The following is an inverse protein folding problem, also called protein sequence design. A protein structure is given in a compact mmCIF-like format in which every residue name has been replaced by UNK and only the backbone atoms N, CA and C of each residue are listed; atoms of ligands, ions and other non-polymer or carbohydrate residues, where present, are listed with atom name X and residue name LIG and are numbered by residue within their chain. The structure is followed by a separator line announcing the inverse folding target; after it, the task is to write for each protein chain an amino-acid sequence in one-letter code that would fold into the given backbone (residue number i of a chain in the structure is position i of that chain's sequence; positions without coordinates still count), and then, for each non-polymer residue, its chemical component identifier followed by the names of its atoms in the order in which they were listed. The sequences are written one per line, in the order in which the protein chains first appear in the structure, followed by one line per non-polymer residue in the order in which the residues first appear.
data_IF_639856757102
#
_entry.id   IF_639856757102
#
_cell.length_a   1.000
_cell.length_b   1.000
_cell.length_c   1.000
_cell.angle_alpha   90.00
_cell.angle_beta   90.00
_cell.angle_gamma   90.00
#
_symmetry.space_group_name_H-M   'P 1'
#
loop_
_entity.id
_entity.type
_entity.pdbx_description
1 polymer ?
#
# COMPACT_ATOMS: atom_id res chain seq x y z
N UNK A 1 -61.30 1.32 5.29
CA UNK A 1 -60.86 1.96 3.49
C UNK A 1 -59.11 2.56 3.80
N UNK A 2 -58.45 1.79 3.15
CA UNK A 2 -56.97 1.88 2.94
C UNK A 2 -56.73 2.50 1.67
N UNK A 3 -56.65 3.85 1.66
CA UNK A 3 -56.28 4.30 0.65
C UNK A 3 -54.62 3.89 0.09
N UNK A 4 -54.74 3.24 -0.79
CA UNK A 4 -53.17 2.71 -1.13
C UNK A 4 -52.70 3.91 -2.31
N UNK A 5 -51.81 4.94 -1.92
CA UNK A 5 -51.53 5.62 -2.71
C UNK A 5 -50.37 5.13 -3.55
N UNK A 6 -50.45 5.13 -5.22
CA UNK A 6 -49.97 4.62 -5.91
C UNK A 6 -48.78 5.64 -6.35
N UNK A 7 -47.37 5.56 -5.60
CA UNK A 7 -46.51 6.17 -6.24
C UNK A 7 -46.51 5.88 -7.31
N UNK A 8 -45.63 7.09 -8.38
CA UNK A 8 -46.22 7.59 -9.50
C UNK A 8 -44.60 6.78 -9.94
N UNK A 9 -44.52 6.71 -11.54
CA UNK A 9 -43.15 5.99 -12.05
C UNK A 9 -42.16 7.28 -11.97
N UNK A 10 -42.36 8.00 -11.78
CA UNK A 10 -41.32 9.43 -11.41
C UNK A 10 -40.94 9.59 -10.37
N UNK A 11 -41.50 9.22 -9.09
CA UNK A 11 -40.92 9.33 -7.69
C UNK A 11 -40.31 8.03 -7.33
N UNK A 12 -40.47 6.91 -7.91
CA UNK A 12 -39.72 5.73 -8.08
C UNK A 12 -38.10 6.21 -8.60
N UNK A 13 -37.92 6.72 -9.54
CA UNK A 13 -37.11 7.04 -10.53
C UNK A 13 -36.03 7.97 -9.49
N UNK A 14 -36.72 8.81 -9.02
CA UNK A 14 -36.20 10.14 -8.03
C UNK A 14 -35.66 9.44 -6.92
N UNK A 15 -36.60 8.61 -6.07
CA UNK A 15 -35.37 7.99 -4.58
C UNK A 15 -34.86 7.10 -5.13
N UNK A 16 -34.54 6.28 -6.69
CA UNK A 16 -33.12 5.51 -7.21
C UNK A 16 -32.37 6.41 -7.55
N UNK A 17 -32.41 7.54 -7.66
CA UNK A 17 -31.39 9.05 -8.31
C UNK A 17 -30.79 9.25 -6.77
N UNK A 18 -31.92 9.66 -5.89
CA UNK A 18 -31.18 9.70 -4.58
C UNK A 18 -30.54 8.89 -3.59
N UNK A 19 -30.86 7.72 -4.11
CA UNK A 19 -30.02 6.91 -3.08
C UNK A 19 -28.49 6.89 -4.29
N UNK A 20 -28.80 7.15 -5.23
CA UNK A 20 -27.48 6.64 -6.18
C UNK A 20 -26.65 7.98 -5.72
N UNK A 21 -27.12 9.36 -4.77
CA UNK A 21 -26.22 10.25 -4.34
C UNK A 21 -26.07 10.24 -3.02
N UNK A 22 -26.41 9.32 -2.00
CA UNK A 22 -26.49 8.79 -0.76
C UNK A 22 -24.97 8.45 -0.47
N UNK A 23 -24.07 9.10 -1.20
CA UNK A 23 -22.97 8.75 -0.62
C UNK A 23 -22.40 8.56 1.11
N UNK A 24 -22.51 7.77 1.53
CA UNK A 24 -21.77 7.97 3.08
C UNK A 24 -20.88 7.73 3.03
N UNK A 25 -19.91 8.50 2.57
CA UNK A 25 -18.28 8.41 3.11
C UNK A 25 -17.76 8.32 4.47
N UNK A 26 -17.76 7.13 4.47
CA UNK A 26 -17.29 6.79 6.37
C UNK A 26 -15.59 7.20 5.90
N UNK A 27 -14.71 7.24 7.50
CA UNK A 27 -13.29 6.84 7.82
C UNK A 27 -13.23 5.49 7.03
N UNK A 28 -12.14 5.67 6.51
CA UNK A 28 -11.45 4.06 6.23
C UNK A 28 -12.21 3.80 4.38
N UNK A 29 -12.94 4.16 4.05
CA UNK A 29 -13.25 4.08 2.69
C UNK A 29 -12.28 4.33 1.92
N UNK A 30 -12.67 3.74 0.52
CA UNK A 30 -11.73 4.11 -0.55
C UNK A 30 -12.61 4.86 -1.40
N UNK A 31 -12.33 5.48 -1.98
CA UNK A 31 -12.73 6.86 -2.47
C UNK A 31 -12.19 7.45 -3.77
N UNK A 32 -12.70 7.53 -5.04
CA UNK A 32 -12.26 7.82 -6.38
C UNK A 32 -12.29 9.59 -6.33
N UNK A 33 -11.58 10.53 -6.84
CA UNK A 33 -11.29 11.54 -6.70
C UNK A 33 -10.44 12.01 -7.76
N UNK A 34 -10.88 13.45 -8.33
CA UNK A 34 -10.75 14.01 -9.60
C UNK A 34 -9.64 15.43 -9.07
N UNK A 35 -8.49 15.56 -9.16
CA UNK A 35 -7.75 16.65 -8.99
C UNK A 35 -8.60 17.76 -9.59
N UNK A 36 -8.78 18.63 -8.73
CA UNK A 36 -9.08 20.06 -9.19
C UNK A 36 -8.42 21.30 -9.03
N UNK A 37 -7.54 20.94 -7.87
CA UNK A 37 -6.02 21.62 -8.37
C UNK A 37 -5.30 21.98 -6.40
N UNK A 38 -4.44 23.02 -6.54
CA UNK A 38 -3.48 22.48 -5.08
C UNK A 38 -3.96 24.18 -4.53
N UNK A 39 -3.74 23.70 -2.65
CA UNK A 39 -3.79 24.61 -1.78
C UNK A 39 -2.77 25.12 -0.99
N UNK A 40 -2.61 25.87 -0.08
CA UNK A 40 -1.73 25.92 0.56
C UNK A 40 -1.60 24.85 1.71
N UNK A 41 -2.80 24.04 2.04
CA UNK A 41 -3.01 23.07 2.54
C UNK A 41 -2.44 21.70 2.06
N UNK A 42 -2.80 21.38 0.35
CA UNK A 42 -2.58 20.41 -0.03
C UNK A 42 -3.26 20.40 -1.29
N UNK A 43 -3.64 18.78 -1.53
CA UNK A 43 -4.24 19.13 -3.10
C UNK A 43 -5.81 18.60 -3.10
N UNK A 44 -6.77 19.59 -3.56
CA UNK A 44 -8.08 19.87 -3.92
C UNK A 44 -8.84 18.83 -4.53
N UNK A 45 -9.36 17.94 -4.02
CA UNK A 45 -9.64 16.63 -4.92
C UNK A 45 -11.46 16.80 -4.46
N UNK A 46 -12.13 16.33 -5.98
CA UNK A 46 -13.47 16.37 -5.74
C UNK A 46 -14.10 14.90 -6.07
N UNK A 47 -14.51 14.48 -5.33
CA UNK A 47 -14.73 13.09 -4.60
C UNK A 47 -16.73 13.03 -4.91
N UNK A 48 -17.21 13.84 -5.49
CA UNK A 48 -18.92 13.93 -5.96
C UNK A 48 -19.48 13.86 -4.30
N UNK A 49 -19.48 14.50 -3.81
CA UNK A 49 -19.51 15.04 -2.10
C UNK A 49 -20.05 16.25 -2.04
N UNK A 50 -20.31 16.79 -1.62
CA UNK A 50 -21.44 18.43 -1.60
C UNK A 50 -20.23 19.52 -0.97
N UNK A 51 -18.62 19.10 -0.85
CA UNK A 51 -17.70 19.71 -0.35
C UNK A 51 -16.40 19.47 -0.95
N UNK A 52 -15.54 19.96 -1.25
CA UNK A 52 -14.23 20.04 -1.71
C UNK A 52 -13.35 19.37 -0.65
N UNK A 53 -12.48 17.64 -1.02
CA UNK A 53 -11.70 17.32 -0.11
C UNK A 53 -10.52 17.69 -0.29
N UNK A 54 -9.45 17.46 0.63
CA UNK A 54 -8.36 18.27 0.44
C UNK A 54 -7.47 16.49 1.37
N UNK A 55 -6.31 16.95 0.39
CA UNK A 55 -5.30 15.95 0.92
C UNK A 55 -3.73 16.55 1.39
N UNK A 56 -3.85 16.75 2.44
CA UNK A 56 -2.48 17.44 3.20
C UNK A 56 -1.52 16.76 2.26
N UNK A 57 -0.56 18.00 2.00
CA UNK A 57 1.00 17.89 1.38
C UNK A 57 1.39 16.08 2.00
N UNK A 58 1.90 16.35 3.21
CA UNK A 58 2.32 15.31 3.98
C UNK A 58 1.62 13.89 3.95
N UNK A 59 0.18 13.70 3.25
CA UNK A 59 -0.67 12.51 2.79
C UNK A 59 -0.47 12.06 1.67
N UNK A 60 -0.01 13.17 0.66
CA UNK A 60 -0.20 13.50 -0.23
C UNK A 60 1.40 12.48 -1.65
N UNK A 61 2.31 13.07 -0.57
CA UNK A 61 3.27 12.71 -1.35
C UNK A 61 4.75 12.73 -0.46
N UNK A 62 5.90 11.81 -0.29
CA UNK A 62 7.09 12.02 0.55
C UNK A 62 7.63 12.85 0.16
N UNK A 63 8.70 13.22 1.33
CA UNK A 63 9.35 14.44 1.33
C UNK A 63 9.89 14.88 0.55
N UNK A 64 10.43 14.05 -0.54
CA UNK A 64 11.46 14.78 -1.83
C UNK A 64 10.47 14.60 -3.21
N UNK A 65 9.51 14.29 -3.07
CA UNK A 65 8.58 14.37 -4.03
C UNK A 65 7.55 15.75 -4.32
N UNK A 66 7.26 15.88 -5.86
CA UNK A 66 6.80 17.52 -5.83
C UNK A 66 5.04 17.05 -6.11
N UNK A 67 4.61 17.91 -4.94
CA UNK A 67 2.29 17.03 -5.33
C UNK A 67 2.38 17.65 -6.63
N UNK A 68 2.99 18.32 -7.45
CA UNK A 68 2.39 19.16 -8.96
C UNK A 68 2.84 17.83 -9.80
N UNK A 69 3.65 17.06 -9.69
CA UNK A 69 4.05 15.83 -10.69
C UNK A 69 3.71 14.81 -10.44
N UNK A 70 2.79 14.37 -9.13
CA UNK A 70 2.48 13.26 -8.73
C UNK A 70 0.88 13.52 -8.75
N UNK A 71 0.00 14.29 -9.06
CA UNK A 71 -0.95 14.49 -9.19
C UNK A 71 -1.22 15.30 -10.60
N UNK A 72 -1.50 15.40 -11.40
CA UNK A 72 -2.37 16.02 -12.23
C UNK A 72 -3.03 16.32 -12.37
N UNK A 73 -3.52 18.04 -12.14
CA UNK A 73 -5.01 18.05 -13.04
C UNK A 73 -6.16 17.76 -13.81
N UNK A 74 -6.72 17.34 -12.83
CA UNK A 74 -8.02 16.60 -14.06
C UNK A 74 -7.97 14.91 -14.51
N UNK A 75 -7.20 14.69 -13.58
CA UNK A 75 -6.71 13.04 -13.47
C UNK A 75 -7.54 12.40 -12.21
N UNK A 76 -8.35 11.33 -12.01
CA UNK A 76 -8.66 10.87 -11.25
C UNK A 76 -7.75 10.08 -10.38
N UNK A 77 -7.86 10.12 -9.19
CA UNK A 77 -7.21 8.81 -8.69
C UNK A 77 -7.80 7.97 -7.54
N UNK A 78 -7.28 7.42 -6.46
CA UNK A 78 -8.20 6.60 -5.88
C UNK A 78 -7.44 7.26 -4.30
N UNK A 79 -8.11 7.33 -3.16
CA UNK A 79 -7.41 7.92 -2.00
C UNK A 79 -8.61 7.42 -0.75
N UNK A 80 -7.59 7.29 0.07
CA UNK A 80 -8.49 6.73 1.55
C UNK A 80 -8.42 7.99 2.45
N UNK A 81 -10.04 7.79 3.05
CA UNK A 81 -10.74 8.98 3.55
C UNK A 81 -10.03 8.75 5.06
N UNK A 82 -9.33 9.29 5.50
CA UNK A 82 -8.78 9.64 7.27
C UNK A 82 -9.85 10.29 7.95
N UNK A 83 -10.30 11.16 7.74
CA UNK A 83 -11.42 11.92 8.69
C UNK A 83 -12.82 12.16 8.03
N UNK A 84 -13.42 12.25 8.59
CA UNK A 84 -15.19 12.76 8.12
C UNK A 84 -15.06 14.02 7.75
N UNK A 85 -16.09 14.77 7.87
CA UNK A 85 -16.37 15.96 7.40
C UNK A 85 -15.37 17.10 9.02
N UNK A 86 -14.70 18.20 8.44
CA UNK A 86 -14.64 18.91 9.66
C UNK A 86 -15.15 19.62 9.53
N UNK A 87 -15.01 20.67 10.83
CA UNK A 87 -15.76 21.68 10.91
C UNK A 87 -16.15 22.60 9.91
N UNK A 88 -15.68 22.40 8.97
CA UNK A 88 -15.69 23.07 7.36
C UNK A 88 -16.09 22.35 6.79
N UNK A 89 -16.96 21.16 7.04
CA UNK A 89 -17.40 20.08 6.22
C UNK A 89 -16.44 19.99 5.13
N UNK A 90 -14.82 19.68 5.14
CA UNK A 90 -14.18 19.14 4.45
C UNK A 90 -14.01 17.77 5.05
N UNK A 91 -13.65 16.64 3.94
CA UNK A 91 -13.12 15.11 3.85
C UNK A 91 -11.31 15.59 4.13
N UNK A 92 -10.94 14.74 4.76
CA UNK A 92 -9.71 14.61 4.74
C UNK A 92 -8.99 13.57 4.20
N UNK A 93 -7.98 13.41 3.11
CA UNK A 93 -8.23 11.91 2.20
C UNK A 93 -6.32 11.70 2.81
N UNK A 94 -6.22 11.01 2.21
CA UNK A 94 -4.63 10.32 2.08
C UNK A 94 -4.40 9.19 0.87
N UNK A 95 -3.30 9.66 0.09
CA UNK A 95 -3.30 8.75 -0.88
C UNK A 95 -2.20 7.63 -0.57
N UNK A 96 -0.70 8.37 0.22
CA UNK A 96 0.06 7.29 1.47
C UNK A 96 -0.40 6.07 1.89
N UNK A 97 -2.11 6.37 2.37
CA UNK A 97 -2.52 5.24 2.99
C UNK A 97 -2.92 3.92 1.93
N UNK A 98 -3.49 4.32 0.32
CA UNK A 98 -3.75 3.50 -0.48
C UNK A 98 -2.71 2.93 -0.61
N UNK A 99 -1.19 3.83 -1.36
CA UNK A 99 -0.34 3.14 -1.72
C UNK A 99 0.24 1.99 -0.84
N UNK A 100 0.43 2.49 0.54
CA UNK A 100 0.51 1.37 1.18
C UNK A 100 -0.54 0.05 1.47
N UNK A 101 -1.67 0.24 1.47
CA UNK A 101 -2.73 -0.45 1.65
C UNK A 101 -2.29 -1.56 0.21
N UNK A 102 -2.16 -0.79 -0.49
CA UNK A 102 -1.93 -1.80 -1.93
C UNK A 102 -0.45 -2.66 -1.87
N UNK A 103 0.46 -1.73 -0.92
CA UNK A 103 1.74 -2.69 -1.14
C UNK A 103 1.49 -3.73 -0.04
N UNK A 104 1.28 -4.15 1.07
CA UNK A 104 0.79 -4.97 1.65
C UNK A 104 -0.15 -6.13 1.12
N UNK A 105 -0.83 -5.66 0.04
CA UNK A 105 -1.26 -6.49 -0.33
C UNK A 105 -0.52 -7.63 -1.53
N UNK A 106 0.54 -7.11 -1.97
CA UNK A 106 1.32 -7.46 -2.97
C UNK A 106 2.29 -7.96 -1.84
N UNK A 107 2.63 -7.95 -0.84
CA UNK A 107 3.62 -8.33 0.28
C UNK A 107 3.09 -9.78 0.74
N UNK A 108 1.56 -9.73 0.46
CA UNK A 108 1.14 -10.78 1.18
C UNK A 108 1.07 -11.87 -0.02
N UNK A 109 0.46 -11.42 -0.98
CA UNK A 109 0.79 -12.28 -2.27
C UNK A 109 2.39 -12.56 -2.76
N UNK A 110 3.28 -12.10 -2.45
CA UNK A 110 5.00 -12.70 -2.34
C UNK A 110 5.08 -13.50 -1.50
N UNK A 111 4.35 -13.19 -0.11
CA UNK A 111 4.74 -14.46 1.35
C UNK A 111 4.05 -15.78 0.96
N UNK A 112 2.83 -15.40 0.26
CA UNK A 112 2.05 -16.98 -0.28
C UNK A 112 2.53 -17.77 -1.31
N UNK A 113 3.64 -16.82 -2.24
CA UNK A 113 4.11 -17.70 -3.79
C UNK A 113 5.70 -17.75 -3.09
N UNK A 114 5.81 -17.48 -1.99
CA UNK A 114 7.26 -17.60 -1.53
C UNK A 114 8.46 -16.92 -2.03
N UNK A 115 7.97 -16.07 -2.82
CA UNK A 115 9.08 -15.05 -3.50
C UNK A 115 9.69 -14.32 -3.36
N UNK A 116 11.43 -14.42 -3.61
CA UNK A 116 12.39 -12.99 -2.93
C UNK A 116 11.90 -12.11 -3.52
N UNK A 117 12.07 -10.69 -2.92
CA UNK A 117 12.13 -9.63 -2.99
C UNK A 117 13.04 -8.89 -2.59
N UNK A 118 13.27 -6.85 -3.47
CA UNK A 118 14.59 -6.89 -3.28
C UNK A 118 14.02 -5.53 -2.32
N UNK A 119 14.45 -5.47 -1.39
CA UNK A 119 14.75 -4.38 -0.29
C UNK A 119 15.82 -3.23 -0.30
N UNK A 120 15.24 -2.06 -0.13
CA UNK A 120 16.54 -1.42 -0.25
C UNK A 120 16.47 -1.05 1.31
N UNK A 121 17.85 -0.78 2.23
CA UNK A 121 18.34 -1.15 3.28
C UNK A 121 17.74 0.66 3.73
N UNK A 122 17.19 1.28 4.34
CA UNK A 122 16.55 2.16 4.99
C UNK A 122 18.14 2.59 6.24
N UNK A 123 18.55 1.43 7.08
CA UNK A 123 18.85 2.01 8.23
C UNK A 123 19.65 0.59 8.75
N UNK A 124 20.66 0.32 9.40
CA UNK A 124 21.39 -0.12 10.77
C UNK A 124 21.06 -0.20 12.30
N UNK A 125 20.79 -1.46 12.58
CA UNK A 125 20.16 -0.61 14.24
C UNK A 125 20.87 -2.30 15.15
N UNK A 126 20.74 -1.95 16.03
CA UNK A 126 21.05 -3.04 17.46
C UNK A 126 20.51 -4.38 16.64
N UNK A 127 21.01 -4.87 16.77
CA UNK A 127 20.35 -6.51 16.05
C UNK A 127 19.55 -6.95 14.90
N UNK A 128 19.78 -5.99 13.82
CA UNK A 128 19.16 -6.05 12.47
C UNK A 128 19.50 -4.99 11.54
N UNK A 129 18.89 -5.14 10.38
CA UNK A 129 18.66 -4.19 9.12
C UNK A 129 17.42 -3.48 9.27
N UNK A 130 16.96 -2.51 9.15
CA UNK A 130 15.80 -1.80 8.79
C UNK A 130 15.73 -1.44 7.03
N UNK A 131 15.08 -2.26 6.61
CA UNK A 131 14.65 -2.35 5.02
C UNK A 131 13.51 -2.05 4.73
N UNK A 132 13.43 -0.99 3.81
CA UNK A 132 12.19 -0.17 2.99
C UNK A 132 11.47 -1.20 1.67
N UNK A 133 10.51 -1.68 1.30
CA UNK A 133 9.96 -2.28 0.73
C UNK A 133 8.57 -1.51 0.11
N UNK A 134 8.57 -0.92 -1.26
CA UNK A 134 7.44 -0.37 -1.44
C UNK A 134 7.08 0.79 -0.16
N UNK A 135 7.65 1.68 0.34
CA UNK A 135 7.12 2.41 1.26
C UNK A 135 6.61 1.56 2.52
N UNK A 136 7.02 0.23 2.46
CA UNK A 136 6.30 -0.45 3.97
C UNK A 136 8.23 -0.96 4.81
N UNK A 137 8.11 -0.43 5.91
CA UNK A 137 9.49 -0.78 6.43
C UNK A 137 9.38 -1.97 7.14
N UNK A 138 10.39 -3.01 6.93
CA UNK A 138 10.32 -4.48 7.50
C UNK A 138 12.00 -4.44 8.02
N UNK A 139 12.21 -5.35 8.98
CA UNK A 139 12.90 -5.90 10.17
C UNK A 139 13.73 -7.05 9.80
N UNK A 140 14.77 -6.82 9.52
CA UNK A 140 15.75 -8.43 9.52
C UNK A 140 16.62 -8.55 10.74
N UNK A 141 16.09 -9.50 11.32
CA UNK A 141 17.35 -9.75 12.39
C UNK A 141 18.58 -9.99 12.15
N UNK A 142 19.59 -9.70 12.68
CA UNK A 142 20.89 -10.14 12.85
C UNK A 142 21.09 -11.81 12.39
N UNK A 143 20.25 -12.44 13.45
CA UNK A 143 20.74 -13.95 13.03
C UNK A 143 20.21 -14.62 11.43
N UNK A 144 19.02 -13.96 11.06
CA UNK A 144 18.54 -13.56 9.38
C UNK A 144 19.27 -13.07 8.56
N UNK A 145 19.99 -12.80 8.81
CA UNK A 145 21.46 -12.20 7.58
C UNK A 145 22.36 -13.14 7.40
N UNK A 146 22.77 -13.18 6.55
CA UNK A 146 24.34 -14.03 5.60
C UNK A 146 24.99 -13.48 5.44
N UNK A 147 24.86 -12.22 5.09
CA UNK A 147 25.66 -10.74 4.82
C UNK A 147 26.16 -10.10 6.30
N UNK A 148 27.60 -9.76 6.68
CA UNK A 148 27.71 -9.47 7.83
C UNK A 148 27.36 -7.80 8.05
N UNK A 149 26.88 -7.08 9.02
CA UNK A 149 26.74 -5.97 8.70
C UNK A 149 27.76 -4.91 8.04
N UNK A 150 29.08 -4.84 8.44
CA UNK A 150 30.18 -4.32 8.00
C UNK A 150 30.52 -4.19 6.34
N UNK A 151 29.49 -5.26 5.91
CA UNK A 151 29.52 -4.79 4.29
C UNK A 151 28.28 -4.35 3.52
N UNK A 152 27.22 -4.02 4.68
CA UNK A 152 26.23 -3.31 3.84
C UNK A 152 26.02 -1.93 4.50
N UNK A 153 25.83 -0.83 2.87
CA UNK A 153 25.57 0.25 3.10
C UNK A 153 24.26 0.76 2.88
N UNK A 154 23.58 1.37 3.63
CA UNK A 154 22.59 2.22 3.84
C UNK A 154 22.42 3.18 2.63
N UNK A 155 21.03 2.85 2.22
CA UNK A 155 20.42 2.59 0.37
C UNK A 155 21.12 1.74 -0.40
N UNK A 156 21.95 0.22 0.09
CA UNK A 156 21.75 -0.87 -0.96
C UNK A 156 20.86 -1.82 -0.89
N UNK A 157 20.79 -2.36 -2.31
CA UNK A 157 19.78 -3.86 -2.31
C UNK A 157 20.09 -4.72 -2.11
N UNK A 158 19.53 -5.19 -1.18
CA UNK A 158 19.00 -6.87 -0.61
C UNK A 158 18.56 -7.71 -0.88
N UNK A 159 18.53 -9.21 -1.26
CA UNK A 159 17.11 -9.89 -1.38
C UNK A 159 17.17 -10.50 -0.28
N UNK A 160 15.54 -10.63 -0.41
CA UNK A 160 14.90 -11.04 1.26
C UNK A 160 13.81 -11.80 1.21
N UNK A 161 12.99 -12.92 1.83
CA UNK A 161 11.91 -13.58 2.29
C UNK A 161 11.16 -12.98 3.30
N UNK A 162 10.09 -13.03 3.14
CA UNK A 162 8.98 -12.74 4.23
C UNK A 162 9.18 -14.05 4.72
N UNK A 163 9.26 -13.69 6.51
CA UNK A 163 9.24 -14.49 7.58
C UNK A 163 7.44 -13.84 8.18
N UNK A 164 7.89 -13.20 8.17
CA UNK A 164 5.89 -12.77 8.98
C UNK A 164 5.41 -11.24 8.60
N UNK A 165 4.37 -11.70 8.54
CA UNK A 165 3.64 -9.96 7.81
C UNK A 165 2.61 -10.19 8.54
N UNK A 166 2.53 -8.99 9.66
CA UNK A 166 1.34 -8.37 10.17
C UNK A 166 0.75 -7.06 10.06
N UNK A 167 -0.21 -7.04 9.09
CA UNK A 167 -0.32 -5.07 8.71
C UNK A 167 -1.07 -5.03 9.95
N UNK A 168 -1.27 -5.31 10.92
CA UNK A 168 -2.40 -4.96 11.76
C UNK A 168 -1.23 -3.97 13.39
N UNK A 169 -0.50 -4.68 13.24
CA UNK A 169 0.98 -4.66 14.37
C UNK A 169 2.01 -3.95 13.56
N UNK A 170 1.88 -3.56 12.21
CA UNK A 170 3.22 -2.90 11.27
C UNK A 170 4.70 -4.01 11.53
N UNK A 171 4.14 -5.07 11.97
CA UNK A 171 5.44 -6.37 12.18
C UNK A 171 5.39 -7.05 10.72
N UNK A 172 6.90 -6.21 10.03
CA UNK A 172 7.38 -7.06 8.67
C UNK A 172 8.39 -7.39 8.89
N UNK A 173 8.78 -8.80 9.24
CA UNK A 173 9.76 -9.62 9.57
C UNK A 173 10.54 -10.60 8.33
N UNK A 174 11.58 -10.07 8.05
CA UNK A 174 12.32 -10.66 6.74
C UNK A 174 13.48 -11.25 6.97
N UNK A 175 13.73 -12.17 6.04
CA UNK A 175 15.07 -13.33 5.95
C UNK A 175 15.99 -13.31 4.84
N UNK A 176 17.41 -12.94 4.59
CA UNK A 176 18.26 -12.99 3.96
C UNK A 176 18.50 -14.28 3.51
N UNK A 177 18.78 -14.83 4.88
CA UNK A 177 19.33 -16.64 5.03
C UNK A 177 18.49 -17.05 4.08
N UNK A 178 17.06 -17.46 3.86
CA UNK A 178 16.03 -18.11 3.33
C UNK A 178 16.46 -18.17 2.15
N UNK A 179 16.78 -17.05 1.52
CA UNK A 179 17.29 -17.06 0.21
C UNK A 179 18.08 -17.58 -0.19
N UNK A 180 19.20 -17.64 0.38
CA UNK A 180 20.53 -18.60 0.44
C UNK A 180 20.05 -20.06 0.69
N UNK A 181 19.29 -20.23 1.59
CA UNK A 181 18.89 -21.35 1.63
C UNK A 181 18.53 -22.45 0.80
N UNK A 182 17.46 -21.83 0.40
CA UNK A 182 16.64 -22.15 -0.86
C UNK A 182 17.44 -21.95 -2.05
N UNK A 183 17.54 -21.04 -2.66
CA UNK A 183 19.11 -21.19 -3.89
C UNK A 183 20.03 -22.34 -3.70
N UNK A 184 20.36 -22.56 -3.05
CA UNK A 184 21.02 -24.00 -2.36
C UNK A 184 20.67 -25.35 -2.28
N UNK A 185 18.89 -25.73 -2.10
CA UNK A 185 18.73 -26.61 -2.12
C UNK A 185 18.01 -26.72 -3.61
N UNK A 186 17.90 -25.87 -4.38
CA UNK A 186 17.26 -25.54 -5.99
C UNK A 186 18.69 -26.23 -6.72
N UNK A 187 20.00 -25.48 -6.09
CA UNK A 187 20.99 -25.80 -6.89
C UNK A 187 21.63 -27.55 -6.65
N UNK A 188 21.41 -27.70 -5.67
CA UNK A 188 21.35 -29.42 -5.35
C UNK A 188 20.78 -30.10 -5.96
N UNK A 189 19.56 -30.04 -5.76
CA UNK A 189 18.00 -30.37 -6.80
C UNK A 189 18.49 -30.77 -8.05
N UNK A 190 18.98 -29.43 -8.99
CA UNK A 190 19.73 -29.24 -9.86
C UNK A 190 20.71 -30.57 -10.35
N UNK A 191 21.96 -30.24 -9.60
CA UNK A 191 22.83 -31.40 -9.23
C UNK A 191 22.70 -33.03 -9.56
N UNK A 192 21.24 -32.97 -8.36
CA UNK A 192 21.05 -34.24 -8.07
C UNK A 192 20.17 -34.97 -9.92
N UNK A 193 19.37 -33.72 -10.16
CA UNK A 193 18.74 -34.08 -11.53
C UNK A 193 19.72 -34.27 -12.42
N UNK A 194 21.04 -34.17 -12.66
CA UNK A 194 22.12 -34.36 -13.61
C UNK A 194 22.77 -35.57 -13.54
N UNK A 195 22.37 -36.13 -12.38
CA UNK A 195 23.80 -37.12 -11.81
C UNK A 195 22.61 -38.46 -12.35
N UNK A 196 23.26 -38.95 -13.95
CA UNK A 196 22.57 -40.75 -13.52
C UNK A 196 23.38 -41.60 -13.17
N UNK A 197 22.37 -42.45 -12.55
CA UNK A 197 23.00 -43.53 -11.68
C UNK A 197 23.71 -44.34 -12.71
N UNK A 198 25.30 -44.13 -12.45
CA UNK A 198 26.18 -45.43 -13.48
C UNK A 198 27.63 -44.84 -13.93
N UNK A 199 27.68 -43.13 -13.71
CA UNK A 199 28.83 -42.39 -14.10
C UNK A 199 29.70 -42.24 -13.08
N UNK A 200 30.98 -43.51 -13.00
CA UNK A 200 31.85 -43.08 -11.92
C UNK A 200 33.16 -42.76 -12.71
#
# INVERSE_FOLDING_TARGET
MTIGVKMTSSELDFEKLLKQYDYKFQKGDLVKGIVCGYDSQGVMVDIGAKTIAVVPTREAVDKDENVEEKFKKGEEYEFLIIREEDEDGKFLLSRKKVDLAYAWKELEKAKEADETILGTIAGIVKGGLLVDISGVRGFVPSSQLRVKENELEVGGKIELKILTLDPQQNNFILSNKKVYEDSAVEARKNVFSQIEPGQI
#
